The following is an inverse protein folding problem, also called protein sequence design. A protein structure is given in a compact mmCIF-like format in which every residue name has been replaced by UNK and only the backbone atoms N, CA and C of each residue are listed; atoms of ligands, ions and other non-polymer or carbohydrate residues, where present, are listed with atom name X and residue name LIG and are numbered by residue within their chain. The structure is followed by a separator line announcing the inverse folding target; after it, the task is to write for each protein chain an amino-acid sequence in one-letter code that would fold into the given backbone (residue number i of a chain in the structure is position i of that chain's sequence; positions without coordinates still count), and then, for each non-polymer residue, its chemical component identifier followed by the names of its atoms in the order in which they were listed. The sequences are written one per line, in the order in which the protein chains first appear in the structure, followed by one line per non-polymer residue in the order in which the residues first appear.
data_IF_007129462838
#
_entry.id   IF_007129462838
#
_cell.length_a   1.000
_cell.length_b   1.000
_cell.length_c   1.000
_cell.angle_alpha   90.00
_cell.angle_beta   90.00
_cell.angle_gamma   90.00
#
_symmetry.space_group_name_H-M   'P 1'
#
loop_
_entity.id
_entity.type
_entity.pdbx_description
1 polymer ?
#
# COMPACT_ATOMS: atom_id res chain seq x y z
N UNK A 1 -17.63 -18.22 -54.31
CA UNK A 1 -16.89 -17.41 -53.64
C UNK A 1 -17.11 -17.63 -52.16
N UNK A 2 -16.58 -19.14 -51.24
CA UNK A 2 -16.50 -18.69 -49.64
C UNK A 2 -15.30 -18.08 -48.86
N UNK A 3 -15.86 -16.98 -47.93
CA UNK A 3 -14.95 -16.35 -47.59
C UNK A 3 -14.47 -17.41 -46.54
N UNK A 4 -13.30 -17.79 -46.29
CA UNK A 4 -11.95 -18.47 -45.46
C UNK A 4 -12.35 -17.65 -43.87
N UNK A 5 -12.83 -17.81 -42.99
CA UNK A 5 -12.34 -17.34 -41.73
C UNK A 5 -10.84 -17.86 -41.28
N UNK A 6 -10.46 -16.89 -40.75
CA UNK A 6 -9.14 -17.05 -39.99
C UNK A 6 -9.40 -17.25 -38.63
N UNK A 7 -9.56 -18.79 -38.23
CA UNK A 7 -9.67 -18.65 -36.94
C UNK A 7 -7.89 -18.34 -36.16
N UNK A 8 -8.15 -17.27 -35.50
CA UNK A 8 -6.64 -17.37 -34.63
C UNK A 8 -6.91 -18.07 -33.28
N UNK A 9 -6.42 -19.42 -33.43
CA UNK A 9 -5.78 -20.40 -32.48
C UNK A 9 -5.09 -19.15 -31.34
N UNK A 10 -5.55 -18.90 -30.23
CA UNK A 10 -5.23 -18.03 -29.14
C UNK A 10 -4.90 -19.97 -28.80
N UNK A 11 -3.43 -19.93 -29.05
CA UNK A 11 -2.58 -20.57 -27.93
C UNK A 11 -2.72 -20.06 -26.38
N UNK A 12 -3.03 -20.89 -25.11
CA UNK A 12 -2.74 -20.06 -24.15
C UNK A 12 -1.69 -19.69 -23.76
N UNK A 13 -1.28 -18.09 -23.43
CA UNK A 13 0.08 -17.94 -23.66
C UNK A 13 0.68 -18.27 -21.91
N UNK A 14 -0.05 -18.52 -21.51
CA UNK A 14 0.16 -19.06 -19.78
C UNK A 14 -0.21 -20.79 -19.71
N UNK A 15 0.96 -21.65 -19.51
CA UNK A 15 0.15 -23.06 -18.40
C UNK A 15 0.45 -22.55 -17.01
N UNK A 16 -1.04 -22.72 -16.57
CA UNK A 16 -1.12 -22.45 -15.02
C UNK A 16 -0.42 -24.56 -14.02
N UNK A 17 0.32 -24.66 -14.72
CA UNK A 17 0.18 -26.18 -13.93
C UNK A 17 -0.85 -26.49 -13.69
N UNK A 18 -0.44 -27.62 -12.59
CA UNK A 18 -1.72 -28.47 -11.56
C UNK A 18 -2.11 -27.67 -10.45
N UNK A 19 -3.62 -27.19 -10.44
CA UNK A 19 -3.92 -26.30 -9.16
C UNK A 19 -4.44 -27.60 -8.28
N UNK A 20 -3.46 -27.86 -7.49
CA UNK A 20 -3.44 -28.52 -6.01
C UNK A 20 -4.74 -28.05 -5.00
N UNK A 21 -4.20 -26.77 -5.02
CA UNK A 21 -5.53 -26.28 -3.91
C UNK A 21 -5.30 -24.41 -3.76
N UNK A 22 -6.37 -23.63 -4.27
CA UNK A 22 -6.24 -22.54 -4.64
C UNK A 22 -7.31 -21.61 -3.64
N UNK A 23 -6.81 -20.92 -2.28
CA UNK A 23 -7.70 -20.25 -1.44
C UNK A 23 -7.45 -18.79 -1.39
N UNK A 24 -8.55 -17.76 -2.29
CA UNK A 24 -8.49 -16.83 -1.96
C UNK A 24 -9.84 -15.53 -1.42
N UNK A 25 -9.66 -14.83 -0.55
CA UNK A 25 -10.53 -14.58 0.28
C UNK A 25 -11.06 -12.86 0.17
N UNK A 26 -11.88 -12.76 -1.08
CA UNK A 26 -12.21 -11.42 -1.22
C UNK A 26 -13.02 -10.59 -0.10
N UNK A 27 -12.62 -9.67 0.52
CA UNK A 27 -13.44 -8.89 1.79
C UNK A 27 -14.65 -8.45 0.88
N UNK A 28 -15.25 -8.11 1.35
CA UNK A 28 -17.05 -7.58 1.03
C UNK A 28 -16.59 -5.65 1.18
N UNK A 29 -16.41 -5.26 0.43
CA UNK A 29 -15.65 -3.57 0.36
C UNK A 29 -16.71 -2.94 -0.81
N UNK A 30 -17.08 -1.77 -0.45
CA UNK A 30 -17.66 -0.71 -1.44
C UNK A 30 -16.86 0.10 -1.85
N UNK A 31 -16.62 0.37 -3.52
CA UNK A 31 -15.74 0.98 -3.96
C UNK A 31 -16.41 2.27 -4.77
N UNK A 32 -15.95 3.30 -4.63
CA UNK A 32 -16.70 4.88 -5.30
C UNK A 32 -15.61 5.28 -5.55
N UNK A 33 -15.56 6.15 -6.75
CA UNK A 33 -14.66 6.67 -7.44
C UNK A 33 -15.18 8.12 -8.39
N UNK A 34 -15.01 9.54 -8.40
CA UNK A 34 -14.99 10.27 -9.46
C UNK A 34 -16.02 11.32 -8.29
N UNK A 35 -16.55 12.37 -9.12
CA UNK A 35 -17.24 13.37 -8.26
C UNK A 35 -18.70 13.23 -7.49
N UNK A 36 -19.18 12.05 -7.66
CA UNK A 36 -19.77 11.59 -6.99
C UNK A 36 -19.40 10.53 -5.78
N UNK A 37 -18.44 10.38 -5.24
CA UNK A 37 -18.24 9.08 -4.65
C UNK A 37 -18.42 9.19 -3.39
N UNK A 38 -18.03 10.55 -3.16
CA UNK A 38 -18.44 11.19 -1.32
C UNK A 38 -19.88 11.24 -1.30
N UNK A 39 -21.14 11.58 -1.85
CA UNK A 39 -22.43 11.54 -1.90
C UNK A 39 -22.75 10.25 -1.44
N UNK A 40 -22.28 8.56 -1.67
CA UNK A 40 -22.65 7.32 -1.45
C UNK A 40 -22.04 7.33 -0.08
N UNK A 41 -21.07 8.12 0.47
CA UNK A 41 -20.77 7.66 2.02
C UNK A 41 -22.31 7.78 3.00
N UNK A 42 -23.18 8.89 2.94
CA UNK A 42 -24.37 8.97 3.92
C UNK A 42 -25.47 7.61 3.48
N UNK A 43 -25.24 7.15 2.16
CA UNK A 43 -26.00 6.36 1.66
C UNK A 43 -25.50 4.73 3.01
N UNK A 44 -24.08 4.74 2.31
CA UNK A 44 -23.51 3.61 3.18
C UNK A 44 -23.26 3.39 4.37
N UNK A 45 -23.27 4.87 5.15
CA UNK A 45 -23.38 4.93 6.60
C UNK A 45 -24.41 4.42 7.22
N UNK A 46 -25.66 4.81 6.26
CA UNK A 46 -27.52 4.23 6.64
C UNK A 46 -27.78 2.89 6.10
N UNK A 47 -27.12 2.22 5.67
CA UNK A 47 -27.03 0.63 5.26
C UNK A 47 -25.92 -0.23 6.35
N UNK A 48 -25.17 0.06 6.98
CA UNK A 48 -24.00 -0.28 8.04
C UNK A 48 -24.89 -0.08 9.59
N UNK A 49 -26.12 1.00 9.26
CA UNK A 49 -27.16 1.62 10.62
C UNK A 49 -26.21 2.45 11.39
N UNK A 50 -24.91 3.06 10.88
CA UNK A 50 -24.32 4.36 11.52
C UNK A 50 -24.71 5.51 12.43
N UNK A 51 -25.01 5.53 13.20
CA UNK A 51 -25.08 6.74 13.82
C UNK A 51 -24.77 7.91 14.50
N UNK A 52 -23.43 7.14 14.47
CA UNK A 52 -22.17 8.19 15.56
C UNK A 52 -20.91 8.09 14.98
N UNK A 53 -20.59 8.96 13.56
CA UNK A 53 -19.03 8.74 13.52
C UNK A 53 -18.05 9.51 14.25
N UNK A 54 -16.97 9.02 14.11
CA UNK A 54 -15.97 10.31 14.40
C UNK A 54 -15.09 9.83 13.59
N UNK A 55 -14.25 11.41 12.49
CA UNK A 55 -13.72 11.83 11.68
C UNK A 55 -12.33 11.84 12.12
N UNK A 56 -11.10 10.68 11.55
CA UNK A 56 -9.68 11.31 11.37
C UNK A 56 -9.12 11.56 10.16
N UNK A 57 -8.06 12.65 10.38
CA UNK A 57 -7.75 13.37 9.12
C UNK A 57 -6.53 13.52 9.36
N UNK A 58 -5.54 13.68 8.46
CA UNK A 58 -3.85 14.63 8.26
C UNK A 58 -4.43 15.88 8.80
N UNK A 59 -3.54 16.36 9.09
CA UNK A 59 -3.07 17.76 8.93
C UNK A 59 -3.38 18.30 7.64
N UNK A 60 -2.73 18.26 7.33
CA UNK A 60 -2.85 18.42 5.29
C UNK A 60 -4.48 18.50 4.79
N UNK A 61 -5.21 17.63 4.96
CA UNK A 61 -6.64 17.85 5.32
C UNK A 61 -7.28 18.85 5.74
N UNK A 62 -7.50 19.44 7.14
CA UNK A 62 -8.04 20.21 7.90
C UNK A 62 -7.88 21.80 6.96
N UNK A 63 -6.10 21.63 6.90
CA UNK A 63 -5.46 23.11 6.36
C UNK A 63 -6.79 22.94 4.60
N UNK A 64 -7.15 22.54 4.28
CA UNK A 64 -7.79 22.74 3.04
C UNK A 64 -9.57 22.61 3.63
N UNK A 65 -10.08 23.05 3.95
CA UNK A 65 -11.19 23.63 5.10
C UNK A 65 -12.25 22.96 3.98
N UNK A 66 -12.15 23.55 3.11
CA UNK A 66 -13.50 22.53 2.15
C UNK A 66 -13.35 21.36 1.82
N UNK A 67 -12.27 20.55 1.70
CA UNK A 67 -12.16 19.13 1.80
C UNK A 67 -12.80 18.37 3.12
N UNK A 68 -12.23 18.86 4.41
CA UNK A 68 -13.22 18.85 5.29
C UNK A 68 -14.58 18.41 5.43
N UNK A 69 -14.61 20.07 5.40
CA UNK A 69 -16.22 20.64 5.56
C UNK A 69 -17.13 20.02 4.43
N UNK A 70 -16.54 19.35 3.42
CA UNK A 70 -17.68 18.48 2.77
C UNK A 70 -18.22 17.40 2.82
N UNK A 71 -16.85 16.47 3.81
CA UNK A 71 -17.30 15.21 4.49
C UNK A 71 -17.90 15.68 5.67
N UNK A 72 -18.31 16.19 6.38
CA UNK A 72 -18.72 16.60 7.75
C UNK A 72 -20.19 17.33 7.11
N UNK A 73 -20.41 17.51 6.04
CA UNK A 73 -21.67 17.96 5.43
C UNK A 73 -22.69 16.80 5.18
N UNK A 74 -21.78 15.84 4.57
CA UNK A 74 -22.10 14.42 4.20
C UNK A 74 -22.36 13.42 4.99
N UNK A 75 -22.04 13.87 6.61
CA UNK A 75 -22.26 12.93 7.90
C UNK A 75 -23.43 13.98 8.29
N UNK A 76 -23.39 15.21 8.50
CA UNK A 76 -24.37 16.00 9.55
C UNK A 76 -24.49 15.80 10.24
N UNK A 77 -25.63 15.34 11.09
CA UNK A 77 -25.94 15.25 12.99
C UNK A 77 -24.92 13.77 13.41
N UNK A 78 -24.96 12.99 12.11
CA UNK A 78 -23.94 11.89 12.55
C UNK A 78 -22.47 11.91 13.04
N UNK A 79 -21.46 13.27 12.58
CA UNK A 79 -20.24 13.66 13.38
C UNK A 79 -20.40 13.89 14.59
N UNK A 80 -19.54 12.73 15.10
CA UNK A 80 -19.56 12.97 17.08
C UNK A 80 -18.11 13.43 17.27
N UNK A 81 -17.04 13.64 16.59
CA UNK A 81 -16.50 14.25 16.80
C UNK A 81 -15.20 14.28 15.60
N UNK A 82 -13.91 15.09 15.96
CA UNK A 82 -12.85 14.77 14.57
C UNK A 82 -11.05 15.22 15.56
N UNK A 83 -10.50 14.15 14.30
CA UNK A 83 -9.42 14.50 14.97
C UNK A 83 -8.50 14.67 13.92
N UNK A 84 -7.31 15.88 14.08
CA UNK A 84 -7.07 16.12 12.27
C UNK A 84 -5.60 16.18 12.77
N UNK A 85 -4.76 15.97 13.84
CA UNK A 85 -3.56 15.79 14.52
C UNK A 85 -2.64 14.13 14.12
N UNK A 86 -2.71 13.92 13.07
CA UNK A 86 -2.49 12.54 12.64
C UNK A 86 -0.95 12.91 11.93
N UNK A 87 -0.18 12.38 12.79
CA UNK A 87 1.33 12.40 12.41
C UNK A 87 1.87 11.15 11.13
N UNK A 88 3.02 11.35 10.49
CA UNK A 88 3.56 10.47 9.79
C UNK A 88 4.24 9.93 10.87
N UNK A 89 4.10 7.99 10.18
CA UNK A 89 4.36 6.59 10.72
C UNK A 89 3.35 6.30 12.20
N UNK A 90 2.54 6.68 12.56
CA UNK A 90 1.72 6.47 13.60
C UNK A 90 2.01 6.51 14.90
N UNK A 91 2.38 7.22 15.29
CA UNK A 91 2.95 7.26 16.82
C UNK A 91 2.50 6.98 18.15
N UNK A 92 2.63 5.54 18.39
CA UNK A 92 2.00 5.23 19.66
C UNK A 92 0.88 6.00 20.46
N UNK A 93 1.54 7.26 20.84
CA UNK A 93 0.89 8.61 21.73
C UNK A 93 -0.37 9.27 20.97
N UNK A 94 -0.23 9.49 19.70
CA UNK A 94 -1.13 9.98 19.06
C UNK A 94 -2.27 8.64 18.50
N UNK A 95 -1.84 7.67 18.39
CA UNK A 95 -2.64 6.28 18.08
C UNK A 95 -3.62 6.21 19.79
N UNK A 96 -2.99 6.55 20.71
CA UNK A 96 -3.51 6.26 22.20
C UNK A 96 -4.63 7.61 22.42
N UNK A 97 -4.40 9.09 21.89
CA UNK A 97 -5.43 9.86 21.54
C UNK A 97 -6.26 9.73 20.84
N UNK A 98 -6.01 8.96 19.89
CA UNK A 98 -7.51 8.87 18.82
C UNK A 98 -8.24 7.45 19.66
N UNK A 99 -7.49 6.21 20.29
CA UNK A 99 -7.97 5.42 21.44
C UNK A 99 -9.28 6.12 22.25
N UNK A 100 -8.96 7.49 23.11
CA UNK A 100 -9.70 8.05 24.39
C UNK A 100 -10.54 8.69 23.68
N UNK A 101 -10.51 9.63 22.41
CA UNK A 101 -11.70 10.02 21.69
C UNK A 101 -12.53 9.34 20.86
N UNK A 102 -12.18 7.78 20.66
CA UNK A 102 -13.69 6.85 20.03
C UNK A 102 -13.84 6.30 21.18
N UNK A 103 -13.73 6.60 22.79
CA UNK A 103 -14.36 5.61 23.54
C UNK A 103 -15.19 6.84 24.57
N UNK A 104 -14.74 8.13 24.16
CA UNK A 104 -15.47 9.13 25.04
C UNK A 104 -16.68 9.91 24.19
N UNK A 105 -16.43 9.41 22.64
CA UNK A 105 -17.35 10.30 22.27
C UNK A 105 -18.36 9.17 21.81
N UNK A 106 -18.47 7.50 22.18
CA UNK A 106 -19.09 6.74 21.64
C UNK A 106 -19.48 6.09 20.22
N UNK A 107 -18.54 6.73 19.40
CA UNK A 107 -18.45 6.22 18.23
C UNK A 107 -19.29 5.04 17.55
N UNK A 108 -20.11 4.33 16.98
CA UNK A 108 -20.47 3.33 16.14
C UNK A 108 -20.07 3.03 14.79
N UNK A 109 -19.19 3.58 14.15
CA UNK A 109 -18.16 4.27 13.15
C UNK A 109 -17.27 4.88 12.96
N UNK A 110 -16.24 4.90 12.25
CA UNK A 110 -15.03 5.84 11.94
C UNK A 110 -15.10 6.23 10.63
N UNK A 111 -14.97 7.23 10.02
CA UNK A 111 -14.67 8.11 8.67
C UNK A 111 -13.19 8.22 8.67
N UNK A 112 -11.96 8.13 8.07
CA UNK A 112 -11.02 8.37 7.63
C UNK A 112 -10.66 9.00 6.66
N UNK A 113 -9.94 10.27 6.67
CA UNK A 113 -10.11 11.10 5.35
C UNK A 113 -8.77 11.26 5.01
N UNK A 114 -8.02 11.31 3.99
CA UNK A 114 -6.62 11.30 4.15
C UNK A 114 -5.29 10.39 3.21
N UNK A 115 -4.21 10.51 4.46
CA UNK A 115 -3.11 9.48 3.92
C UNK A 115 -3.28 8.03 4.47
N UNK A 116 -2.30 6.96 3.83
CA UNK A 116 -1.90 5.85 4.62
C UNK A 116 -1.60 5.76 6.00
N UNK A 117 -1.19 7.04 6.57
CA UNK A 117 -1.14 7.02 8.13
C UNK A 117 -2.13 7.32 8.91
N UNK A 118 -3.35 8.14 8.22
CA UNK A 118 -4.65 8.60 8.41
C UNK A 118 -5.27 6.88 8.70
N UNK A 119 -5.35 6.29 8.08
CA UNK A 119 -5.78 4.64 7.91
C UNK A 119 -5.14 4.08 8.91
N UNK A 120 -4.27 3.97 9.12
CA UNK A 120 -3.36 3.48 9.88
C UNK A 120 -3.24 3.54 11.91
N UNK A 121 -3.29 4.81 11.87
CA UNK A 121 -3.67 5.15 13.03
C UNK A 121 -5.03 5.21 13.25
N UNK A 122 -5.62 5.16 12.53
CA UNK A 122 -7.53 5.50 12.64
C UNK A 122 -7.81 3.67 13.37
N UNK A 123 -6.93 2.41 12.22
CA UNK A 123 -6.28 1.06 12.64
C UNK A 123 -6.35 0.98 13.86
N UNK A 124 -5.36 1.34 14.21
CA UNK A 124 -4.12 0.97 15.17
C UNK A 124 -5.21 1.23 16.63
N UNK A 125 -5.98 2.17 16.94
CA UNK A 125 -6.47 2.90 17.92
C UNK A 125 -7.76 2.19 18.16
N UNK A 126 -8.57 1.79 16.88
CA UNK A 126 -9.59 0.93 16.72
C UNK A 126 -9.33 -0.61 17.53
N UNK A 127 -8.06 -1.19 16.84
CA UNK A 127 -7.92 -2.25 17.61
C UNK A 127 -7.79 -2.16 19.05
N UNK A 128 -7.20 -0.94 19.76
CA UNK A 128 -6.50 -0.94 21.18
C UNK A 128 -8.18 -0.57 21.57
N UNK A 129 -8.64 0.23 21.25
CA UNK A 129 -9.83 0.48 22.05
C UNK A 129 -10.86 -0.53 22.21
N UNK A 130 -11.08 -1.67 21.14
CA UNK A 130 -11.70 -2.69 21.47
C UNK A 130 -11.38 -4.09 21.60
N UNK A 131 -9.92 -3.97 22.11
CA UNK A 131 -9.71 -5.20 22.62
C UNK A 131 -9.34 -4.97 24.18
N UNK A 132 -8.71 -3.37 24.34
CA UNK A 132 -8.33 -3.12 25.73
C UNK A 132 -6.89 -3.72 26.47
N UNK A 133 -5.99 -3.93 25.89
CA UNK A 133 -5.24 -4.72 26.27
C UNK A 133 -4.03 -3.55 25.74
N UNK A 134 -2.96 -4.06 26.46
CA UNK A 134 -1.86 -3.24 25.92
C UNK A 134 -0.89 -3.50 24.98
N UNK A 135 -0.31 -2.89 24.13
CA UNK A 135 -0.34 -2.91 22.52
C UNK A 135 0.78 -4.39 21.98
N UNK A 136 1.63 -4.34 23.20
CA UNK A 136 2.41 -5.56 23.15
C UNK A 136 1.89 -7.30 23.36
N UNK A 137 0.54 -6.82 23.49
CA UNK A 137 -0.20 -8.08 23.24
C UNK A 137 -1.47 -8.08 22.35
N UNK A 138 -1.18 -7.22 21.34
CA UNK A 138 -1.48 -7.44 20.41
C UNK A 138 -1.06 -7.41 19.13
N UNK A 139 0.10 -7.50 19.30
CA UNK A 139 1.71 -7.20 18.61
C UNK A 139 1.74 -8.72 17.96
N UNK A 140 1.83 -8.67 16.41
CA UNK A 140 1.99 -9.23 15.45
C UNK A 140 3.82 -9.67 15.72
N UNK A 141 4.08 -11.33 16.13
CA UNK A 141 5.28 -11.52 16.29
C UNK A 141 5.53 -12.96 15.43
N UNK A 142 6.80 -13.38 15.90
CA UNK A 142 7.68 -14.38 15.05
C UNK A 142 7.81 -15.68 16.18
N UNK A 143 7.01 -17.18 16.10
CA UNK A 143 7.47 -17.92 16.43
C UNK A 143 9.30 -18.41 16.51
N UNK A 144 9.33 -19.43 17.30
CA UNK A 144 10.82 -20.04 17.48
C UNK A 144 11.22 -20.21 15.62
N UNK A 145 10.44 -20.91 15.00
CA UNK A 145 10.46 -21.12 13.44
C UNK A 145 10.66 -19.88 12.41
N UNK A 146 10.72 -18.63 13.02
CA UNK A 146 10.55 -17.60 12.11
C UNK A 146 8.93 -17.37 11.90
N UNK A 147 7.97 -17.90 11.51
CA UNK A 147 6.95 -17.70 11.33
C UNK A 147 5.65 -16.31 11.96
N UNK A 148 5.25 -15.73 10.89
CA UNK A 148 4.49 -14.75 11.98
C UNK A 148 3.21 -15.11 12.25
N UNK A 149 2.74 -14.66 13.62
CA UNK A 149 2.19 -14.92 14.21
C UNK A 149 1.09 -13.82 14.70
N UNK A 150 -0.54 -13.63 14.69
CA UNK A 150 -0.62 -12.48 14.89
C UNK A 150 -2.13 -13.15 15.83
N UNK A 151 -2.15 -12.23 17.66
CA UNK A 151 -2.86 -12.37 18.41
C UNK A 151 -4.23 -12.49 18.37
N UNK A 152 -4.75 -13.39 18.20
CA UNK A 152 -6.20 -13.69 18.11
C UNK A 152 -6.93 -12.40 19.00
N UNK A 153 -8.03 -12.18 18.17
CA UNK A 153 -8.82 -10.87 18.53
C UNK A 153 -10.11 -10.86 18.69
N UNK A 154 -10.82 -11.34 20.02
CA UNK A 154 -12.33 -11.37 19.49
C UNK A 154 -13.28 -10.44 19.24
N UNK A 155 -12.89 -9.15 20.24
CA UNK A 155 -13.54 -8.23 20.40
C UNK A 155 -14.56 -7.30 18.68
N UNK A 156 -15.42 -7.18 18.69
CA UNK A 156 -15.97 -6.21 17.43
C UNK A 156 -15.09 -5.20 16.84
N UNK A 157 -15.17 -4.54 16.04
CA UNK A 157 -14.41 -4.04 15.53
C UNK A 157 -15.22 -2.21 15.20
N UNK A 158 -15.08 -1.18 15.16
CA UNK A 158 -15.63 -0.16 14.25
C UNK A 158 -15.47 -0.15 13.14
N UNK A 159 -16.44 -0.38 12.55
CA UNK A 159 -16.51 -0.28 10.35
C UNK A 159 -15.89 1.02 10.29
N UNK A 160 -14.59 0.72 9.34
CA UNK A 160 -13.96 1.98 8.87
C UNK A 160 -14.60 2.36 7.12
N UNK A 161 -14.44 3.38 7.23
CA UNK A 161 -14.58 4.11 5.70
C UNK A 161 -13.58 4.99 5.22
N UNK A 162 -13.08 4.48 4.13
CA UNK A 162 -12.03 5.50 3.75
C UNK A 162 -12.20 6.22 3.08
N UNK A 163 -11.92 8.11 2.60
CA UNK A 163 -11.97 9.07 1.37
C UNK A 163 -10.14 9.48 1.77
N UNK A 164 -9.53 8.74 0.71
CA UNK A 164 -8.44 8.42 0.58
C UNK A 164 -8.12 9.84 0.07
N UNK A 165 -6.73 10.58 0.55
CA UNK A 165 -6.31 11.53 -0.42
C UNK A 165 -4.86 11.31 -1.30
N UNK A 166 -4.27 10.10 -0.91
CA UNK A 166 -3.22 9.40 -1.37
C UNK A 166 -3.12 8.43 -2.04
N UNK A 167 -2.51 7.68 -2.83
CA UNK A 167 -2.47 6.40 -3.67
C UNK A 167 -1.54 5.18 -2.86
N UNK A 168 -2.36 4.89 -1.92
CA UNK A 168 -2.03 3.87 -0.54
C UNK A 168 -2.41 2.66 -0.51
N UNK A 169 -1.54 1.54 -0.35
CA UNK A 169 -2.07 0.05 -0.43
C UNK A 169 -3.15 -0.11 0.77
N UNK A 170 -2.99 1.04 1.96
CA UNK A 170 -3.62 1.03 3.41
C UNK A 170 -4.91 0.68 3.58
N UNK A 171 -5.80 1.55 2.71
CA UNK A 171 -6.99 1.09 2.08
C UNK A 171 -7.38 -0.16 1.96
N UNK A 172 -7.22 -1.12 0.90
CA UNK A 172 -7.19 -2.58 0.84
C UNK A 172 -6.46 -3.55 2.17
N UNK A 173 -5.80 -2.96 3.24
CA UNK A 173 -4.92 -3.89 3.78
C UNK A 173 -5.44 -3.96 5.59
N UNK A 174 -5.11 -4.98 6.09
CA UNK A 174 -6.25 -4.71 7.87
C UNK A 174 -4.79 -4.75 8.76
N UNK A 175 -3.74 -4.34 8.36
CA UNK A 175 -2.86 -4.58 9.04
C UNK A 175 -2.34 -3.07 9.79
N UNK A 176 -2.15 -2.62 10.71
CA UNK A 176 -1.21 -1.59 11.01
C UNK A 176 -0.08 -1.67 11.61
N UNK A 177 0.90 -0.73 10.76
CA UNK A 177 2.23 -0.64 11.79
C UNK A 177 1.98 0.61 12.81
N UNK A 178 2.86 0.65 13.44
CA UNK A 178 2.82 1.91 14.02
C UNK A 178 4.18 2.68 15.26
N UNK A 179 4.23 3.67 15.22
CA UNK A 179 5.75 4.07 15.68
C UNK A 179 5.55 3.56 17.10
N UNK A 180 6.35 2.51 18.17
CA UNK A 180 5.99 2.45 19.89
C UNK A 180 7.38 3.18 19.98
N UNK A 181 8.42 3.18 19.60
CA UNK A 181 9.25 4.34 19.69
C UNK A 181 9.97 5.03 18.69
N UNK A 182 10.40 5.76 18.98
CA UNK A 182 10.83 7.23 17.88
C UNK A 182 12.26 6.71 17.18
N UNK A 183 12.04 6.33 15.84
CA UNK A 183 13.44 5.74 15.52
C UNK A 183 13.46 4.28 15.24
N UNK A 184 12.74 3.51 15.80
CA UNK A 184 12.66 2.09 16.04
C UNK A 184 11.97 1.55 15.13
N UNK A 185 11.85 0.04 15.20
CA UNK A 185 11.00 -0.37 14.49
C UNK A 185 9.71 -0.44 14.59
N UNK A 186 8.85 -0.93 13.83
CA UNK A 186 7.47 -0.36 13.90
C UNK A 186 6.93 -1.35 14.09
N UNK A 187 6.06 -1.47 14.95
CA UNK A 187 5.40 -2.67 15.88
C UNK A 187 4.17 -2.94 14.70
N UNK A 188 3.54 -3.92 14.36
CA UNK A 188 2.84 -4.41 13.42
C UNK A 188 1.08 -5.26 14.06
N UNK A 189 0.26 -4.60 13.69
CA UNK A 189 -0.94 -4.86 14.45
C UNK A 189 -2.03 -5.76 12.96
N UNK A 190 -2.31 -6.84 13.46
CA UNK A 190 -3.11 -7.35 12.16
C UNK A 190 -4.63 -8.06 13.15
N UNK A 191 -5.78 -7.63 12.46
CA UNK A 191 -7.25 -7.72 12.63
C UNK A 191 -7.70 -7.92 11.12
N UNK A 192 -8.30 -8.84 10.61
CA UNK A 192 -9.13 -8.96 9.42
C UNK A 192 -9.72 -8.20 9.23
N UNK A 193 -10.64 -8.07 10.29
CA UNK A 193 -11.70 -7.06 10.83
C UNK A 193 -11.91 -5.55 10.63
N UNK A 194 -10.73 -5.25 10.54
CA UNK A 194 -9.84 -4.22 10.11
C UNK A 194 -9.89 -3.15 8.43
N UNK A 195 -10.07 -4.44 7.70
CA UNK A 195 -10.43 -3.86 6.12
C UNK A 195 -11.85 -3.04 6.19
N UNK A 196 -11.48 -1.86 5.47
CA UNK A 196 -11.71 -1.23 5.08
C UNK A 196 -13.81 -1.67 4.00
N UNK A 197 -14.61 -1.09 5.10
CA UNK A 197 -16.27 -1.31 4.45
C UNK A 197 -16.46 -0.37 3.24
N UNK A 198 -15.52 0.77 2.95
CA UNK A 198 -15.38 1.36 1.12
C UNK A 198 -14.68 2.15 1.53
N UNK A 199 -14.19 2.51 0.21
CA UNK A 199 -13.26 3.64 -0.22
C UNK A 199 -14.24 4.30 -0.87
N UNK A 200 -13.58 5.78 -1.13
CA UNK A 200 -14.33 6.66 -1.91
C UNK A 200 -13.13 7.86 -2.36
N UNK A 201 -12.74 7.78 -3.85
CA UNK A 201 -11.85 8.26 -4.30
C UNK A 201 -12.58 9.10 -4.74
N UNK A 202 -12.77 10.68 -4.21
CA UNK A 202 -13.29 11.86 -3.98
C UNK A 202 -12.75 12.72 -5.20
N UNK A 203 -12.55 13.57 -5.94
CA UNK A 203 -11.44 14.17 -6.66
C UNK A 203 -10.74 15.15 -6.15
N UNK A 204 -11.82 16.17 -5.32
CA UNK A 204 -11.28 17.14 -4.29
C UNK A 204 -10.73 16.78 -3.50
N UNK A 205 -11.02 15.86 -3.08
CA UNK A 205 -10.18 15.39 -1.87
C UNK A 205 -9.37 14.69 -2.33
N UNK A 206 -8.66 13.90 -2.95
CA UNK A 206 -7.84 13.83 -3.84
C UNK A 206 -6.65 14.92 -4.17
N UNK A 207 -6.76 15.74 -4.75
CA UNK A 207 -6.43 17.10 -5.07
C UNK A 207 -5.91 17.79 -3.94
N UNK A 208 -6.11 17.20 -2.46
CA UNK A 208 -5.36 17.82 -1.36
C UNK A 208 -3.96 17.67 -1.37
N UNK A 209 -3.93 16.38 -2.29
CA UNK A 209 -2.57 15.78 -1.84
C UNK A 209 -1.69 16.81 -2.66
N UNK A 210 -0.32 17.07 -1.84
CA UNK A 210 0.74 17.47 -3.06
C UNK A 210 1.59 16.45 -3.98
N UNK A 211 1.71 17.16 -5.37
CA UNK A 211 2.09 15.95 -6.24
C UNK A 211 3.42 15.34 -5.66
N UNK A 212 4.30 15.41 -4.81
CA UNK A 212 5.63 14.61 -4.79
C UNK A 212 4.87 14.09 -3.71
N UNK A 213 4.49 14.05 -2.87
CA UNK A 213 3.42 13.21 -1.42
C UNK A 213 2.67 11.88 -2.17
N UNK A 214 2.05 12.66 -3.48
CA UNK A 214 0.99 11.41 -4.04
C UNK A 214 2.16 10.72 -5.08
N UNK A 215 3.00 10.96 -5.78
CA UNK A 215 4.26 10.70 -6.61
C UNK A 215 4.77 9.37 -5.77
N UNK A 216 5.03 9.53 -4.58
CA UNK A 216 5.88 8.96 -3.49
C UNK A 216 5.32 7.80 -3.23
N UNK A 217 3.59 7.64 -2.58
CA UNK A 217 2.67 6.84 -2.36
C UNK A 217 2.74 6.14 -3.65
N UNK A 218 2.22 6.25 -4.65
CA UNK A 218 1.96 5.25 -6.33
C UNK A 218 3.29 4.54 -6.57
N UNK A 219 4.54 5.19 -6.09
CA UNK A 219 5.48 4.35 -6.51
C UNK A 219 6.00 3.61 -5.75
N UNK A 220 5.34 3.34 -4.09
CA UNK A 220 5.60 2.05 -3.15
C UNK A 220 4.34 1.13 -3.74
N UNK A 221 3.60 1.28 -3.90
CA UNK A 221 2.46 0.87 -5.10
C UNK A 221 2.84 0.25 -5.86
N UNK A 222 3.66 0.73 -7.04
CA UNK A 222 4.13 0.22 -7.97
C UNK A 222 5.03 -0.75 -7.88
N UNK A 223 5.63 -0.64 -6.40
CA UNK A 223 7.00 -1.51 -5.92
C UNK A 223 6.49 -2.60 -5.63
N UNK A 224 5.14 -2.79 -4.80
CA UNK A 224 4.26 -3.50 -4.10
C UNK A 224 3.80 -4.56 -5.56
N UNK A 225 3.36 -3.84 -6.76
CA UNK A 225 2.61 -4.55 -7.70
C UNK A 225 3.54 -5.74 -8.22
N UNK A 226 5.20 -4.63 -8.27
CA UNK A 226 6.30 -5.77 -9.29
C UNK A 226 6.58 -6.73 -8.26
N UNK A 227 6.84 -6.86 -7.05
CA UNK A 227 7.34 -7.86 -6.04
C UNK A 227 6.20 -8.73 -5.70
N UNK A 228 5.00 -8.11 -5.51
CA UNK A 228 4.12 -9.11 -5.48
C UNK A 228 4.03 -10.23 -7.22
N UNK A 229 3.82 -9.52 -7.90
CA UNK A 229 3.64 -10.52 -9.59
C UNK A 229 4.97 -11.56 -9.17
N UNK A 230 6.40 -11.42 -8.65
CA UNK A 230 7.53 -12.36 -8.30
C UNK A 230 6.87 -13.16 -7.58
N UNK A 231 6.31 -12.91 -6.31
CA UNK A 231 5.54 -13.76 -5.42
C UNK A 231 4.60 -14.55 -5.28
N UNK A 232 3.09 -13.84 -6.37
CA UNK A 232 2.14 -14.10 -6.57
C UNK A 232 2.00 -15.66 -6.91
N UNK A 233 3.03 -17.11 -6.97
CA UNK A 233 3.22 -18.40 -7.49
C UNK A 233 1.69 -18.37 -8.21
N UNK A 234 1.21 -19.45 -7.60
CA UNK A 234 -0.28 -20.18 -7.99
C UNK A 234 -1.60 -19.44 -7.69
N UNK A 235 -1.60 -18.40 -7.36
CA UNK A 235 -2.88 -17.12 -7.52
C UNK A 235 -3.00 -16.21 -8.68
N UNK A 236 -4.02 -17.05 -10.06
CA UNK A 236 -4.51 -15.97 -10.97
C UNK A 236 -5.33 -14.71 -10.65
N UNK A 237 -5.85 -14.46 -8.97
CA UNK A 237 -6.68 -13.85 -8.72
C UNK A 237 -5.99 -12.18 -8.35
N UNK A 238 -4.74 -12.92 -7.46
CA UNK A 238 -3.83 -11.74 -6.62
C UNK A 238 -3.35 -11.42 -8.18
N UNK A 239 -2.76 -12.03 -9.52
CA UNK A 239 -1.45 -11.90 -10.39
C UNK A 239 -2.40 -10.61 -10.89
N UNK A 240 -3.90 -11.08 -11.66
CA UNK A 240 -4.84 -9.89 -12.64
C UNK A 240 -4.84 -8.89 -11.57
N UNK A 241 -4.86 -9.00 -10.59
CA UNK A 241 -5.30 -7.39 -9.64
C UNK A 241 -3.78 -6.43 -9.69
N UNK A 242 -2.58 -7.29 -9.63
CA UNK A 242 -1.26 -6.61 -9.52
C UNK A 242 -0.75 -6.74 -10.97
N UNK A 243 -0.86 -6.91 -11.97
CA UNK A 243 -0.77 -6.88 -13.45
C UNK A 243 -1.38 -5.51 -13.95
N UNK A 244 -3.24 -5.53 -13.53
CA UNK A 244 -3.39 -3.98 -13.61
C UNK A 244 -2.95 -3.07 -13.28
N UNK A 245 -2.63 -3.23 -11.37
CA UNK A 245 -2.31 -2.09 -10.69
C UNK A 245 -0.81 -1.24 -11.31
N UNK A 246 0.08 -2.27 -11.86
CA UNK A 246 1.08 -2.00 -12.63
C UNK A 246 0.92 -1.13 -13.54
N UNK A 247 0.05 -1.76 -14.54
CA UNK A 247 -0.51 -1.16 -15.96
C UNK A 247 -0.56 0.47 -15.78
N UNK A 248 -1.56 0.47 -15.03
CA UNK A 248 -2.54 1.63 -14.24
C UNK A 248 -1.42 2.83 -13.78
N UNK A 249 -0.98 2.68 -13.05
CA UNK A 249 0.52 3.40 -12.10
C UNK A 249 0.92 3.97 -13.25
N UNK A 250 1.62 2.74 -14.10
CA UNK A 250 2.71 3.51 -15.13
C UNK A 250 2.00 4.19 -16.14
N UNK A 251 0.96 3.66 -16.89
CA UNK A 251 -0.03 4.80 -17.18
C UNK A 251 -0.58 5.91 -17.07
N UNK A 252 -1.06 6.32 -15.74
CA UNK A 252 -0.99 7.12 -15.18
C UNK A 252 -0.23 8.43 -14.63
N UNK A 253 0.36 7.36 -13.91
CA UNK A 253 1.29 8.41 -12.89
C UNK A 253 2.16 9.57 -13.35
N UNK A 254 2.41 9.51 -14.42
CA UNK A 254 3.32 10.83 -15.06
C UNK A 254 2.61 11.63 -16.11
N UNK A 255 1.14 11.91 -15.29
CA UNK A 255 0.12 12.72 -16.18
C UNK A 255 -0.39 13.82 -14.72
N UNK A 256 0.26 13.18 -13.68
CA UNK A 256 0.24 13.61 -12.45
C UNK A 256 1.16 15.12 -12.26
N UNK A 257 0.36 16.20 -12.41
CA UNK A 257 0.99 17.38 -12.25
C UNK A 257 0.55 18.50 -11.34
N UNK A 258 0.96 19.48 -10.63
CA UNK A 258 0.62 20.78 -10.12
C UNK A 258 -0.15 21.62 -10.68
N UNK A 259 -0.64 21.43 -11.63
CA UNK A 259 -1.66 22.32 -12.79
C UNK A 259 -2.99 22.10 -12.13
N UNK A 260 -3.22 21.31 -11.55
CA UNK A 260 -4.93 20.87 -11.61
C UNK A 260 -5.36 19.96 -12.41
N UNK A 261 -5.00 19.94 -13.76
CA UNK A 261 -5.60 19.04 -14.70
C UNK A 261 -5.67 17.85 -14.65
N UNK A 262 -4.73 17.05 -13.95
CA UNK A 262 -4.99 15.69 -13.02
C UNK A 262 -6.00 14.57 -12.65
N UNK A 263 -6.96 15.41 -12.36
CA UNK A 263 -7.33 14.42 -11.81
C UNK A 263 -8.60 13.13 -12.01
N UNK A 264 -8.31 12.71 -13.37
CA UNK A 264 -8.50 11.42 -14.09
C UNK A 264 -7.26 10.88 -14.02
N UNK A 265 -5.98 11.25 -13.89
CA UNK A 265 -4.84 10.49 -14.23
C UNK A 265 -4.33 10.16 -12.43
N UNK A 266 -4.58 11.54 -11.13
CA UNK A 266 -5.26 10.46 -9.70
C UNK A 266 -6.13 9.93 -9.19
N UNK A 267 -7.35 10.18 -10.14
CA UNK A 267 -8.41 8.66 -9.61
C UNK A 267 -7.85 7.38 -10.29
N UNK A 268 -6.75 7.15 -11.85
CA UNK A 268 -6.44 5.95 -11.89
C UNK A 268 -5.31 5.01 -11.17
N UNK A 269 -4.93 6.55 -10.97
CA UNK A 269 -3.65 5.99 -10.05
C UNK A 269 -3.86 5.31 -8.37
N UNK A 270 -4.81 5.97 -7.71
CA UNK A 270 -5.78 6.00 -6.26
C UNK A 270 -5.98 4.26 -6.64
N UNK A 271 -6.52 3.91 -7.82
CA UNK A 271 -7.63 2.48 -7.77
C UNK A 271 -6.25 1.86 -8.24
N UNK A 272 -5.26 1.62 -9.27
CA UNK A 272 -4.04 1.33 -9.29
C UNK A 272 -3.13 0.92 -7.89
N UNK A 273 -3.53 1.88 -6.61
CA UNK A 273 -3.11 0.94 -5.52
C UNK A 273 -3.87 0.59 -5.10
N UNK A 274 -5.10 0.68 -5.48
CA UNK A 274 -6.12 -0.62 -4.83
C UNK A 274 -5.95 -1.93 -5.04
N UNK A 275 -5.89 -1.97 -6.29
CA UNK A 275 -5.40 -3.03 -6.86
C UNK A 275 -4.33 -3.71 -6.30
N UNK A 276 -3.14 -3.30 -6.38
CA UNK A 276 -1.92 -3.25 -5.63
C UNK A 276 -1.86 -3.66 -4.01
N UNK A 277 -2.77 -3.00 -3.78
CA UNK A 277 -2.85 -3.38 -2.32
C UNK A 277 -4.11 -4.74 -1.86
N UNK A 278 -5.40 -5.01 -2.75
CA UNK A 278 -5.61 -6.05 -2.78
C UNK A 278 -4.92 -7.24 -3.46
N UNK A 279 -3.67 -7.40 -4.19
CA UNK A 279 -3.31 -8.44 -4.66
C UNK A 279 -2.03 -9.08 -4.01
N UNK A 280 -1.44 -8.16 -3.58
CA UNK A 280 -0.10 -8.02 -2.34
C UNK A 280 -0.54 -8.29 -0.83
N UNK A 281 -1.57 -8.44 -1.00
CA UNK A 281 -2.47 -9.06 0.36
C UNK A 281 -2.13 -11.00 0.48
N UNK A 282 -2.07 -11.07 -0.65
CA UNK A 282 -2.42 -12.53 -1.30
C UNK A 282 -0.06 -13.30 -1.54
N UNK A 283 0.27 -12.36 -2.42
CA UNK A 283 1.96 -12.62 -2.55
C UNK A 283 2.61 -12.30 -1.63
N UNK A 284 2.33 -11.43 -0.22
CA UNK A 284 3.25 -10.87 0.74
C UNK A 284 3.90 -9.99 -0.04
N UNK A 285 4.95 -9.63 0.46
CA UNK A 285 6.19 -8.44 0.18
C UNK A 285 7.43 -8.79 -0.01
N UNK A 286 8.54 -7.93 -0.43
CA UNK A 286 9.50 -9.08 -1.22
C UNK A 286 10.68 -8.08 -0.49
N UNK A 287 11.70 -7.67 -1.29
CA UNK A 287 12.98 -7.10 -0.74
C UNK A 287 13.18 -5.81 -0.89
N UNK A 288 13.09 -4.60 -2.02
CA UNK A 288 12.34 -3.50 -2.29
C UNK A 288 11.58 -3.04 -0.58
N UNK A 289 10.75 -3.54 -0.66
CA UNK A 289 10.05 -2.86 0.63
C UNK A 289 10.71 -3.39 1.72
N UNK A 290 11.32 -4.11 1.81
CA UNK A 290 12.25 -4.44 3.76
C UNK A 290 13.53 -3.70 3.25
N UNK A 291 14.06 -3.40 2.05
CA UNK A 291 15.39 -2.69 2.41
C UNK A 291 14.73 -0.70 2.38
N UNK A 292 13.93 -0.96 2.18
CA UNK A 292 12.77 0.60 2.08
C UNK A 292 12.72 1.01 3.42
N UNK A 293 12.02 0.15 4.06
CA UNK A 293 12.24 -0.08 5.99
C UNK A 293 13.51 -0.01 6.98
N UNK A 294 14.45 -0.56 6.08
CA UNK A 294 15.83 -0.38 6.87
C UNK A 294 16.68 1.28 6.48
N UNK A 295 16.40 1.85 5.08
CA UNK A 295 17.45 3.02 4.34
C UNK A 295 16.34 3.93 4.44
N UNK A 296 14.99 4.12 4.55
CA UNK A 296 14.32 5.26 4.75
C UNK A 296 14.32 6.27 5.61
N UNK A 297 14.41 5.24 6.84
CA UNK A 297 14.69 6.41 8.05
C UNK A 297 15.78 7.01 7.93
N UNK A 298 16.83 6.62 7.29
CA UNK A 298 18.67 7.36 7.28
C UNK A 298 18.59 7.87 6.28
N UNK A 299 17.22 8.13 5.50
CA UNK A 299 17.02 9.05 3.90
C UNK A 299 16.56 10.30 3.81
N UNK A 300 16.56 11.35 3.24
CA UNK A 300 16.04 12.62 3.29
C UNK A 300 14.81 12.30 2.28
N UNK A 301 14.62 11.17 1.71
CA UNK A 301 13.67 10.78 0.84
C UNK A 301 12.79 9.84 0.94
N UNK A 302 11.15 10.30 0.94
CA UNK A 302 10.31 9.37 1.21
C UNK A 302 10.55 7.78 0.93
N UNK A 303 9.59 6.93 1.81
CA UNK A 303 9.85 5.63 1.66
C UNK A 303 9.42 4.94 0.25
N UNK A 304 8.45 5.11 -0.41
CA UNK A 304 7.91 5.09 -1.49
C UNK A 304 8.88 5.34 -2.83
N UNK A 305 10.04 6.40 -2.41
CA UNK A 305 11.13 6.83 -3.78
C UNK A 305 12.31 5.87 -3.34
N UNK A 306 12.52 5.57 -1.84
CA UNK A 306 13.43 4.69 -1.75
C UNK A 306 13.34 2.96 -2.03
N UNK A 307 12.10 2.64 -2.34
CA UNK A 307 11.75 1.04 -2.38
C UNK A 307 11.56 1.21 -3.62
N UNK A 308 11.21 2.19 -4.65
CA UNK A 308 11.51 2.31 -5.81
C UNK A 308 12.77 2.49 -6.79
N UNK A 309 13.23 2.78 -5.80
CA UNK A 309 15.23 3.33 -6.51
C UNK A 309 15.71 1.81 -6.16
N UNK A 310 15.28 0.93 -5.24
CA UNK A 310 16.02 -0.29 -5.03
C UNK A 310 15.44 -1.53 -5.99
N UNK A 311 14.41 -1.05 -6.50
CA UNK A 311 13.02 -2.15 -6.85
C UNK A 311 13.96 -2.77 -8.04
N UNK A 312 14.54 -2.05 -9.26
CA UNK A 312 15.45 -2.90 -10.49
C UNK A 312 16.57 -3.65 -9.89
N UNK A 313 17.40 -3.74 -8.60
CA UNK A 313 17.95 -4.66 -8.37
C UNK A 313 17.57 -5.39 -7.98
N UNK A 314 16.85 -5.37 -6.76
CA UNK A 314 15.88 -6.25 -6.38
C UNK A 314 15.08 -7.63 -7.23
N UNK A 315 14.60 -6.77 -8.30
CA UNK A 315 14.23 -7.32 -9.16
C UNK A 315 15.03 -8.47 -9.74
N UNK A 316 16.38 -7.96 -10.49
CA UNK A 316 17.20 -8.50 -10.79
C UNK A 316 17.72 -10.01 -9.66
N UNK A 317 18.02 -9.71 -8.61
CA UNK A 317 18.28 -10.92 -7.59
C UNK A 317 16.79 -11.91 -7.74
N UNK A 318 15.73 -11.63 -7.44
CA UNK A 318 14.58 -12.44 -7.27
C UNK A 318 14.30 -12.85 -8.34
N UNK A 319 14.38 -12.37 -9.54
CA UNK A 319 14.39 -12.90 -11.40
C UNK A 319 14.90 -14.37 -11.20
N UNK A 320 16.29 -14.42 -10.67
CA UNK A 320 16.80 -15.67 -10.70
C UNK A 320 16.54 -16.57 -10.27
N UNK A 321 15.34 -16.48 -9.50
CA UNK A 321 15.25 -17.53 -8.63
C UNK A 321 13.09 -18.13 -9.75
N UNK A 322 12.67 -16.94 -10.00
CA UNK A 322 11.51 -17.06 -10.89
C UNK A 322 11.70 -16.68 -12.26
N UNK A 323 12.49 -16.97 -13.11
CA UNK A 323 12.74 -16.49 -14.22
C UNK A 323 10.99 -16.33 -15.30
N UNK A 324 10.58 -17.47 -14.95
CA UNK A 324 8.93 -17.40 -15.86
C UNK A 324 8.38 -16.73 -15.25
N UNK A 325 8.89 -15.68 -14.53
CA UNK A 325 7.43 -14.04 -13.77
C UNK A 325 8.16 -12.94 -14.92
N UNK A 326 9.23 -12.87 -15.61
CA UNK A 326 9.84 -11.94 -16.04
C UNK A 326 8.64 -11.75 -17.33
N UNK A 327 8.11 -12.64 -18.31
CA UNK A 327 7.43 -12.34 -19.39
C UNK A 327 5.69 -11.41 -18.66
N UNK A 328 5.34 -11.54 -17.13
CA UNK A 328 4.65 -11.36 -17.01
C UNK A 328 4.29 -9.69 -16.53
N UNK A 329 5.79 -9.46 -15.96
CA UNK A 329 6.61 -8.25 -15.49
C UNK A 329 6.66 -7.08 -17.24
N UNK A 330 7.34 -7.81 -17.76
CA UNK A 330 7.32 -7.26 -19.19
C UNK A 330 6.10 -6.98 -19.65
N UNK A 331 4.97 -7.47 -19.86
CA UNK A 331 3.70 -7.46 -20.12
C UNK A 331 3.20 -6.21 -19.94
N UNK A 332 3.09 -6.39 -18.51
CA UNK A 332 2.47 -5.10 -17.42
C UNK A 332 3.04 -3.93 -18.00
N UNK A 333 3.77 -3.74 -18.19
CA UNK A 333 4.96 -2.61 -18.69
C UNK A 333 4.67 -2.11 -19.87
N UNK A 334 4.32 -3.25 -20.77
CA UNK A 334 3.92 -2.72 -21.97
C UNK A 334 4.97 -2.91 -23.33
N UNK A 335 5.82 -3.68 -22.66
CA UNK A 335 7.22 -4.32 -23.49
C UNK A 335 7.05 -6.04 -24.09
N UNK A 336 7.42 -6.50 -25.31
CA UNK A 336 7.21 -8.40 -25.38
C UNK A 336 7.66 -9.25 -24.15
N UNK A 337 6.79 -10.11 -24.11
CA UNK A 337 7.05 -11.18 -23.06
C UNK A 337 8.25 -12.07 -23.15
N UNK A 338 9.16 -11.92 -24.42
CA UNK A 338 10.33 -12.22 -24.17
C UNK A 338 11.79 -11.35 -24.33
N UNK A 339 11.69 -10.08 -23.76
CA UNK A 339 12.27 -9.17 -23.12
C UNK A 339 13.01 -10.03 -22.16
N UNK A 340 14.69 -9.89 -21.68
CA UNK A 340 15.31 -9.12 -21.42
C UNK A 340 15.53 -8.90 -19.92
N UNK A 341 15.52 -9.03 -18.42
CA UNK A 341 15.71 -8.66 -17.12
C UNK A 341 16.08 -7.01 -17.31
N UNK A 342 17.07 -6.82 -18.15
CA UNK A 342 17.89 -5.37 -18.29
C UNK A 342 16.94 -4.85 -18.49
N UNK A 343 16.77 -4.56 -19.95
CA UNK A 343 15.31 -3.84 -20.17
C UNK A 343 14.11 -3.44 -19.89
N UNK A 344 13.50 -4.40 -18.74
CA UNK A 344 12.49 -4.23 -17.67
C UNK A 344 13.34 -3.15 -16.55
N UNK A 345 14.60 -3.64 -16.31
CA UNK A 345 15.11 -2.81 -15.17
C UNK A 345 15.16 -1.54 -15.41
N UNK A 346 15.65 -1.14 -16.78
CA UNK A 346 16.14 -0.09 -17.77
C UNK A 346 14.39 0.89 -17.88
N UNK A 347 13.31 0.21 -18.29
CA UNK A 347 11.92 0.74 -18.20
C UNK A 347 11.80 1.09 -17.12
N UNK A 348 11.62 0.50 -15.65
CA UNK A 348 11.80 0.90 -14.67
C UNK A 348 12.21 2.06 -14.52
N UNK A 349 13.88 2.27 -14.52
CA UNK A 349 14.56 3.43 -14.07
C UNK A 349 14.48 4.47 -14.99
N UNK A 350 13.61 4.50 -16.22
CA UNK A 350 13.62 5.26 -17.32
C UNK A 350 12.01 5.73 -16.69
N UNK A 351 11.41 5.34 -16.54
CA UNK A 351 10.00 5.80 -15.68
C UNK A 351 10.75 6.63 -14.83
N UNK A 352 11.34 6.21 -13.86
CA UNK A 352 11.80 6.66 -12.04
C UNK A 352 12.34 8.56 -12.93
N UNK A 353 13.17 8.20 -13.64
CA UNK A 353 13.38 9.33 -14.72
C UNK A 353 12.63 10.36 -15.18
N UNK A 354 11.51 9.89 -15.69
CA UNK A 354 10.53 10.79 -16.29
C UNK A 354 9.38 11.85 -15.12
N UNK A 355 9.56 11.04 -13.64
CA UNK A 355 8.70 11.59 -12.59
C UNK A 355 9.64 12.40 -11.82
N UNK A 356 11.15 12.58 -12.23
CA UNK A 356 12.07 13.72 -11.72
C UNK A 356 12.49 12.90 -10.15
N UNK A 357 12.66 11.30 -10.34
CA UNK A 357 13.27 10.58 -9.37
C UNK A 357 14.87 10.36 -9.84
N UNK A 358 15.61 10.88 -9.14
CA UNK A 358 16.90 10.18 -9.52
C UNK A 358 17.17 8.80 -9.36
N UNK A 359 17.19 7.42 -9.96
CA UNK A 359 17.37 6.23 -9.60
C UNK A 359 18.62 5.67 -9.35
N UNK A 360 19.04 6.42 -7.97
CA UNK A 360 20.23 6.38 -7.38
C UNK A 360 20.43 6.61 -5.76
N UNK A 361 21.27 5.67 -5.19
CA UNK A 361 20.79 5.48 -3.17
C UNK A 361 21.35 7.19 -3.03
N UNK A 362 22.72 7.66 -3.95
CA UNK A 362 23.65 8.12 -3.74
C UNK A 362 22.54 9.63 -3.23
N UNK A 363 21.93 9.98 -4.18
CA UNK A 363 20.84 11.24 -3.92
C UNK A 363 20.11 10.98 -2.97
N UNK A 364 19.92 10.21 -2.51
CA UNK A 364 18.53 9.50 -1.42
C UNK A 364 19.33 10.25 0.03
N UNK A 365 20.57 10.25 0.56
CA UNK A 365 21.23 10.91 1.57
C UNK A 365 21.61 10.10 2.51
N UNK A 366 21.48 8.74 1.85
CA UNK A 366 22.13 7.44 2.81
C UNK A 366 23.51 7.88 3.13
N UNK A 367 23.62 7.42 4.93
CA UNK A 367 25.07 7.57 5.01
C UNK A 367 25.28 6.37 4.77
N UNK A 368 26.47 6.02 3.56
CA UNK A 368 27.61 4.62 4.05
C UNK A 368 27.77 4.07 5.05
N UNK A 369 27.79 5.07 5.80
CA UNK A 369 28.52 4.34 7.48
C UNK A 369 27.48 3.72 8.58
N UNK A 370 26.21 3.73 7.67
CA UNK A 370 24.78 3.20 8.15
C UNK A 370 24.29 1.73 7.73
N UNK A 371 25.21 1.88 7.05
CA UNK A 371 25.07 0.30 6.13
C UNK A 371 24.54 -0.72 6.71
N UNK A 372 25.54 -1.15 7.52
CA UNK A 372 25.43 -2.39 8.24
C UNK A 372 24.32 -2.95 9.04
N UNK A 373 23.89 -1.59 9.73
CA UNK A 373 22.74 -1.24 10.75
C UNK A 373 21.38 -2.11 9.77
N UNK A 374 21.42 -0.88 8.31
CA UNK A 374 20.32 -1.27 7.68
C UNK A 374 20.21 -2.42 7.02
N UNK A 375 21.76 -3.21 6.84
CA UNK A 375 21.60 -4.60 6.75
C UNK A 375 20.98 -5.44 7.45
N UNK A 376 21.08 -5.64 8.49
CA UNK A 376 20.59 -6.02 9.90
C UNK A 376 19.39 -6.15 9.98
N UNK A 377 18.55 -4.82 10.06
CA UNK A 377 17.64 -4.57 9.80
C UNK A 377 16.58 -4.99 9.13
N UNK A 378 16.84 -5.02 7.42
CA UNK A 378 16.38 -5.81 6.78
C UNK A 378 16.26 -6.91 6.41
N UNK A 379 17.26 -7.58 7.08
CA UNK A 379 17.16 -9.01 7.01
C UNK A 379 15.90 -9.59 8.42
N UNK A 380 16.23 -8.91 9.39
CA UNK A 380 14.85 -9.07 9.99
C UNK A 380 13.49 -8.89 10.33
N UNK A 381 13.25 -8.16 8.88
CA UNK A 381 11.88 -7.28 8.89
C UNK A 381 10.87 -7.99 8.34
N UNK A 382 9.64 -7.42 9.04
CA UNK A 382 8.17 -7.99 8.89
C UNK A 382 8.18 -8.70 7.15
N UNK A 383 8.56 -7.57 6.27
CA UNK A 383 8.19 -8.27 5.15
C UNK A 383 9.12 -9.24 4.44
N UNK A 384 10.19 -9.69 5.23
CA UNK A 384 11.03 -10.54 4.59
C UNK A 384 9.65 -12.49 5.42
N UNK A 385 9.42 -12.62 4.41
CA UNK A 385 8.13 -13.73 4.19
C UNK A 385 8.79 -15.22 4.01
N UNK A 386 8.28 -16.47 4.01
CA UNK A 386 8.29 -17.81 3.82
C UNK A 386 7.29 -17.64 2.00
N UNK A 387 6.78 -16.59 1.69
CA UNK A 387 6.39 -16.90 0.14
C UNK A 387 7.25 -15.76 -0.69
N UNK A 388 8.11 -14.88 -0.25
CA UNK A 388 9.33 -14.60 -1.04
C UNK A 388 10.14 -15.50 -1.48
N UNK A 389 10.18 -15.46 -3.30
CA UNK A 389 10.62 -16.38 -3.84
C UNK A 389 12.30 -16.60 -3.54
N UNK A 390 13.19 -15.69 -3.15
CA UNK A 390 14.49 -15.53 -2.76
C UNK A 390 14.89 -14.51 -2.13
N UNK A 391 14.86 -15.14 -0.62
CA UNK A 391 15.48 -14.90 0.43
C UNK A 391 17.44 -13.90 0.30
N UNK A 392 17.49 -12.94 0.66
CA UNK A 392 18.76 -12.23 0.40
C UNK A 392 19.63 -12.88 2.07
N UNK A 393 21.25 -13.51 1.93
CA UNK A 393 22.17 -12.85 2.79
C UNK A 393 22.67 -11.27 3.50
N UNK A 394 22.99 -11.51 4.52
CA UNK A 394 23.37 -9.70 4.63
C UNK A 394 24.06 -9.84 3.65
N UNK A 395 25.23 -10.43 3.07
CA UNK A 395 26.45 -9.97 1.80
C UNK A 395 25.50 -9.57 0.70
N UNK A 396 24.61 -10.56 0.19
CA UNK A 396 23.78 -10.09 -1.05
C UNK A 396 23.08 -9.00 -0.98
N UNK A 397 22.33 -8.52 0.23
CA UNK A 397 21.86 -6.96 0.86
C UNK A 397 22.83 -5.69 0.39
N UNK A 398 24.06 -6.00 0.64
CA UNK A 398 25.17 -5.06 1.04
C UNK A 398 25.21 -4.84 -1.05
N UNK A 399 25.94 -6.17 -1.33
CA UNK A 399 25.55 -6.38 -2.39
C UNK A 399 24.91 -5.25 -3.66
N UNK A 400 23.29 -5.41 -3.42
CA UNK A 400 22.26 -5.25 -4.05
C UNK A 400 22.48 -2.98 -3.73
N UNK A 401 22.89 -3.34 -2.36
CA UNK A 401 22.68 -1.17 -2.11
C UNK A 401 24.08 -0.83 -2.73
N UNK A 402 24.95 -1.21 -2.46
CA UNK A 402 26.26 -1.12 -3.49
C UNK A 402 26.10 -0.73 -5.10
N UNK A 403 25.03 -1.88 -5.63
CA UNK A 403 24.53 -1.83 -7.10
C UNK A 403 24.07 -0.62 -7.59
N UNK A 404 23.34 -0.31 -6.02
CA UNK A 404 21.91 0.89 -6.35
C UNK A 404 22.37 2.18 -6.21
N UNK A 405 23.75 1.91 -5.37
CA UNK A 405 24.81 3.49 -5.26
C UNK A 405 24.70 4.27 -6.66
#
# INVERSE_FOLDING_TARGET
MTTKAHSTDLKPTVDFGPMDHLRHLTPASRQYAGARALGALAKELTRTGAQSVFVICNPSIAQYERALTRVLDVLGSRAVGTFTEVQQHSPLDVVEKVRGLLVDTAADAVVVVGSGSAIVTSRAATIIAAEGKPVEHLATSRDGSGRVVNPTMPAPKLPQWIVPSTPTTAFAKAGAAIQTHPGGERTALFDPKMRAHGVFIDPDIVATSPVPLFRSAALNALSMAVEGILATGDDPIAEALLVQALRQITTFLPQVTDDGSDSIARAHVMLGALLAGQGSDYSGAGLALSLAHALGPRSNSPNGVVEAVVLPHTLRFTASAVPERLPVIATALGLPATTCIDIICERLQSFLYGLEVTPQLQFLGVDPAHLDDAIAHAVGDWAVTPKMPRRASPQQLREIIEEAW
#
